data_IF_671553967367
#
_entry.id   IF_671553967367
#
_cell.length_a   1.000
_cell.length_b   1.000
_cell.length_c   1.000
_cell.angle_alpha   90.00
_cell.angle_beta   90.00
_cell.angle_gamma   90.00
#
_symmetry.space_group_name_H-M   'P 1'
#
loop_
_entity.id
_entity.type
_entity.pdbx_description
1 polymer ?
#
# COMPACT_ATOMS: atom_id res chain seq x y z
N UNK A 1 4.70 -31.25 -19.87
CA UNK A 1 3.93 -30.84 -18.60
C UNK A 1 4.57 -29.26 -18.08
N UNK A 2 4.03 -28.12 -18.68
CA UNK A 2 4.79 -27.18 -17.93
C UNK A 2 4.15 -27.55 -16.78
N UNK A 3 4.92 -27.47 -15.66
CA UNK A 3 4.72 -26.95 -13.99
C UNK A 3 5.14 -25.08 -14.08
N UNK A 4 4.06 -24.46 -13.80
CA UNK A 4 3.95 -23.33 -14.10
C UNK A 4 4.67 -23.09 -12.38
N UNK A 5 5.84 -22.43 -12.39
CA UNK A 5 6.18 -21.47 -11.27
C UNK A 5 5.44 -20.57 -10.95
N UNK A 6 4.74 -20.36 -10.07
CA UNK A 6 3.84 -19.06 -9.88
C UNK A 6 4.03 -18.58 -8.37
N UNK A 7 5.54 -19.14 -8.16
CA UNK A 7 6.17 -18.76 -6.37
C UNK A 7 6.73 -17.74 -6.35
N UNK A 8 6.15 -16.63 -6.30
CA UNK A 8 7.26 -15.40 -5.71
C UNK A 8 6.37 -13.78 -5.85
N UNK A 9 5.04 -13.86 -6.58
CA UNK A 9 4.41 -12.92 -7.02
C UNK A 9 3.29 -12.34 -5.48
N UNK A 10 3.05 -13.66 -4.64
CA UNK A 10 2.31 -12.53 -3.40
C UNK A 10 2.88 -11.69 -2.57
N UNK A 11 4.23 -11.47 -2.14
CA UNK A 11 4.31 -9.83 -1.70
C UNK A 11 3.99 -8.89 -2.14
N UNK A 12 4.50 -9.03 -3.62
CA UNK A 12 4.60 -7.67 -4.57
C UNK A 12 2.92 -7.56 -4.57
N UNK A 13 2.05 -8.12 -5.08
CA UNK A 13 0.78 -7.97 -5.11
C UNK A 13 -0.07 -7.00 -3.90
N UNK A 14 0.30 -7.73 -2.57
CA UNK A 14 -0.41 -7.51 -1.30
C UNK A 14 0.68 -5.54 -1.08
N UNK A 15 1.77 -5.49 -1.19
CA UNK A 15 2.40 -4.31 -1.49
C UNK A 15 2.01 -3.59 -2.29
N UNK A 16 1.41 -3.37 -3.41
CA UNK A 16 0.30 -2.54 -4.22
C UNK A 16 -0.64 -2.41 -3.78
N UNK A 17 -1.40 -3.61 -3.50
CA UNK A 17 -2.75 -3.52 -2.67
C UNK A 17 -2.61 -2.67 -1.85
N UNK A 18 -1.51 -2.79 -0.72
CA UNK A 18 -1.69 -1.84 0.12
C UNK A 18 -1.24 0.02 -0.22
N UNK A 19 -0.69 0.12 -1.25
CA UNK A 19 -0.35 1.11 -0.95
C UNK A 19 -1.66 1.88 -2.09
N UNK A 20 -2.47 1.44 -2.53
CA UNK A 20 -3.52 1.39 -3.53
C UNK A 20 -4.55 2.10 -2.62
N UNK A 21 -4.71 1.38 -1.37
CA UNK A 21 -5.42 1.37 0.02
C UNK A 21 -4.96 2.94 0.40
N UNK A 22 -3.82 3.38 0.55
CA UNK A 22 -3.22 4.47 1.34
C UNK A 22 -3.59 5.38 0.39
N UNK A 23 -3.35 5.60 -1.10
CA UNK A 23 -3.79 6.56 -1.73
C UNK A 23 -4.97 6.82 -1.58
N UNK A 24 -5.95 5.74 -1.32
CA UNK A 24 -7.35 6.29 -2.14
C UNK A 24 -8.13 6.96 -0.61
N UNK A 25 -7.41 5.91 0.79
CA UNK A 25 -7.99 7.10 1.37
C UNK A 25 -7.49 8.78 1.79
N UNK A 26 -6.07 8.94 1.32
CA UNK A 26 -5.64 10.00 0.89
C UNK A 26 -6.19 11.36 0.13
N UNK A 27 -6.69 10.30 -0.98
CA UNK A 27 -7.25 11.21 -1.92
C UNK A 27 -9.22 11.71 -1.31
N UNK A 28 -9.43 11.19 -0.92
CA UNK A 28 -10.88 11.71 -0.16
C UNK A 28 -10.88 12.57 1.05
N UNK A 29 -9.00 13.19 1.74
CA UNK A 29 -8.98 13.95 2.22
C UNK A 29 -8.47 13.55 4.04
N UNK A 30 -8.30 12.08 3.84
CA UNK A 30 -8.02 11.40 5.38
C UNK A 30 -6.63 12.08 5.77
N UNK A 31 -6.48 12.13 7.07
CA UNK A 31 -4.89 12.29 7.62
C UNK A 31 -4.18 11.15 7.41
N UNK A 32 -2.96 11.45 7.77
CA UNK A 32 -2.10 10.22 7.25
C UNK A 32 -1.96 9.28 8.61
N UNK A 33 -2.30 10.01 9.80
CA UNK A 33 -2.98 9.34 11.49
C UNK A 33 -4.49 8.33 11.28
N UNK A 34 -4.61 9.22 10.64
CA UNK A 34 -6.51 8.21 10.38
C UNK A 34 -6.17 7.01 9.14
N UNK A 35 -5.35 7.32 8.24
CA UNK A 35 -4.88 6.38 7.61
C UNK A 35 -4.30 5.18 8.19
N UNK A 36 -3.08 5.52 8.88
CA UNK A 36 -1.83 4.57 9.61
C UNK A 36 -2.87 3.74 10.76
N UNK A 37 -3.78 4.29 11.41
CA UNK A 37 -5.07 3.34 12.24
C UNK A 37 -6.03 2.68 11.38
N UNK A 38 -6.46 3.11 10.38
CA UNK A 38 -7.52 2.26 9.67
C UNK A 38 -6.70 1.25 9.05
N UNK A 39 -5.39 1.09 8.10
CA UNK A 39 -4.86 0.06 7.96
C UNK A 39 -4.11 -0.53 8.88
N UNK A 40 -3.96 -0.11 10.09
CA UNK A 40 -2.67 -1.39 10.55
C UNK A 40 -1.37 -0.79 10.08
N UNK A 41 -1.13 0.18 9.81
CA UNK A 41 0.10 0.87 8.84
C UNK A 41 1.10 1.52 10.48
N UNK A 42 2.45 1.61 10.12
CA UNK A 42 3.25 2.48 10.64
C UNK A 42 2.83 4.15 9.99
N UNK A 43 2.44 5.28 10.39
CA UNK A 43 2.33 6.24 10.23
C UNK A 43 3.56 6.81 9.19
N UNK A 44 4.75 6.67 9.35
CA UNK A 44 6.14 6.39 8.58
C UNK A 44 5.68 5.69 7.22
N UNK A 45 5.29 4.13 7.03
CA UNK A 45 5.19 4.03 6.05
C UNK A 45 3.88 4.60 5.42
N UNK A 46 2.72 5.16 6.02
CA UNK A 46 1.89 6.30 4.54
C UNK A 46 2.90 7.18 4.76
N UNK A 47 3.39 7.96 5.15
CA UNK A 47 3.85 9.17 4.30
C UNK A 47 4.37 8.51 3.40
N UNK A 48 5.66 8.08 3.56
CA UNK A 48 6.48 7.26 2.43
C UNK A 48 5.78 6.61 1.02
N UNK A 49 4.51 6.21 1.11
CA UNK A 49 3.67 5.70 0.03
C UNK A 49 3.11 6.95 -0.28
N UNK A 50 2.66 8.11 0.22
CA UNK A 50 2.26 9.32 -0.38
C UNK A 50 3.11 9.65 -1.16
N UNK A 51 4.66 10.29 -0.37
CA UNK A 51 5.63 10.74 -1.18
C UNK A 51 5.66 10.26 -2.28
N UNK A 52 5.88 8.73 -2.18
CA UNK A 52 6.53 8.38 -3.73
C UNK A 52 5.39 8.15 -4.64
N UNK A 53 4.16 8.72 -4.08
CA UNK A 53 2.98 8.68 -4.91
C UNK A 53 2.44 10.13 -6.06
N UNK A 54 3.00 11.01 -5.08
CA UNK A 54 2.97 12.22 -5.78
C UNK A 54 4.29 12.78 -6.05
N UNK A 55 5.55 12.22 -6.14
CA UNK A 55 6.71 12.63 -7.29
C UNK A 55 6.15 12.21 -8.13
#
# INVERSE_FOLDING_TARGET
MTLCMAETSRPKLVKEARAARVLALWRIGRSTHEISTTLGLAECEVCRIIEEAEQ
#
